data_IF_070343614961
#
_entry.id   IF_070343614961
#
_cell.length_a   1.000
_cell.length_b   1.000
_cell.length_c   1.000
_cell.angle_alpha   90.00
_cell.angle_beta   90.00
_cell.angle_gamma   90.00
#
_symmetry.space_group_name_H-M   'P 1'
#
loop_
_entity.id
_entity.type
_entity.pdbx_description
1 polymer ?
#
# COMPACT_ATOMS: atom_id res chain seq x y z
N UNK A 1 28.37 11.27 10.30
CA UNK A 1 27.13 10.15 10.28
C UNK A 1 26.49 9.92 9.30
N UNK A 2 25.74 8.58 8.73
CA UNK A 2 25.40 8.22 7.83
C UNK A 2 23.55 8.56 7.99
N UNK A 3 23.72 9.45 7.70
CA UNK A 3 21.37 10.26 7.81
C UNK A 3 21.06 9.30 7.30
N UNK A 4 20.60 8.68 6.09
CA UNK A 4 19.91 7.68 5.90
C UNK A 4 19.81 6.22 6.50
N UNK A 5 20.58 6.20 7.65
CA UNK A 5 20.75 5.73 8.88
C UNK A 5 20.00 5.42 10.17
N UNK A 6 19.79 6.96 10.36
CA UNK A 6 19.30 7.88 11.44
C UNK A 6 17.65 8.44 11.41
N UNK A 7 17.59 8.89 9.60
CA UNK A 7 16.32 9.48 9.54
C UNK A 7 15.64 8.77 9.41
N UNK A 8 14.43 8.77 10.01
CA UNK A 8 13.53 7.64 9.89
C UNK A 8 12.17 8.27 10.58
N UNK A 9 11.13 7.65 10.81
CA UNK A 9 9.90 8.00 11.75
C UNK A 9 10.02 7.18 13.21
N UNK A 10 9.01 7.41 14.40
CA UNK A 10 8.84 6.85 14.96
C UNK A 10 9.04 5.84 14.78
N UNK A 11 9.35 4.09 15.66
CA UNK A 11 8.87 2.88 15.04
C UNK A 11 8.06 2.50 16.28
N UNK A 12 7.60 0.99 16.10
CA UNK A 12 6.53 0.43 17.00
C UNK A 12 5.46 0.79 16.68
N UNK A 13 4.60 0.12 18.27
CA UNK A 13 2.99 1.13 18.31
C UNK A 13 3.07 1.46 19.17
N UNK A 14 3.99 2.16 20.18
CA UNK A 14 4.31 2.85 21.57
C UNK A 14 3.07 3.77 21.27
N UNK A 15 3.05 4.79 22.12
CA UNK A 15 2.06 6.58 22.20
C UNK A 15 2.50 7.11 21.40
N UNK A 16 4.20 7.35 21.69
CA UNK A 16 4.77 8.28 20.60
C UNK A 16 5.28 7.60 19.48
N UNK A 17 4.89 6.42 18.80
CA UNK A 17 5.19 5.70 17.65
C UNK A 17 4.63 6.53 16.32
N UNK A 18 5.23 6.94 15.05
CA UNK A 18 4.32 7.26 13.83
C UNK A 18 3.16 6.88 13.64
N UNK A 19 3.43 5.34 14.07
CA UNK A 19 1.77 4.77 13.78
C UNK A 19 0.59 4.75 14.52
N UNK A 20 0.72 5.74 15.44
CA UNK A 20 -0.36 6.30 16.31
C UNK A 20 -0.30 7.88 15.86
N UNK A 21 0.55 8.23 16.12
CA UNK A 21 0.60 9.92 15.47
C UNK A 21 0.30 10.34 13.89
N UNK A 22 0.44 9.24 12.91
CA UNK A 22 0.25 9.78 11.86
C UNK A 22 -1.05 10.17 10.96
N UNK A 23 -2.26 11.15 12.04
CA UNK A 23 -3.25 11.08 11.73
C UNK A 23 -3.11 12.61 10.41
N UNK A 24 -2.14 13.38 10.55
CA UNK A 24 -2.35 14.01 9.62
C UNK A 24 -2.09 13.94 8.26
N UNK A 25 -0.80 12.84 7.80
CA UNK A 25 -0.69 12.39 6.59
C UNK A 25 -1.66 11.18 5.79
N UNK A 26 -2.39 10.65 7.23
CA UNK A 26 -3.69 10.12 6.81
C UNK A 26 -4.63 10.97 6.06
N UNK A 27 -4.84 11.99 7.32
CA UNK A 27 -5.61 12.93 5.79
C UNK A 27 -5.44 13.35 4.39
N UNK A 28 -4.36 13.57 4.69
CA UNK A 28 -3.83 14.16 3.21
C UNK A 28 -4.30 12.52 2.60
N UNK A 29 -3.84 11.51 3.13
CA UNK A 29 -3.88 10.40 2.00
C UNK A 29 -5.55 10.42 1.60
N UNK A 30 -6.45 10.60 2.62
CA UNK A 30 -7.77 10.53 2.43
C UNK A 30 -8.27 11.73 1.06
N UNK A 31 -7.41 12.64 1.05
CA UNK A 31 -7.84 13.77 0.15
C UNK A 31 -7.61 13.55 -0.73
N UNK A 32 -6.44 12.72 -1.23
CA UNK A 32 -5.46 12.92 -2.46
C UNK A 32 -5.92 11.28 -3.31
N UNK A 33 -6.26 10.65 -2.39
CA UNK A 33 -6.82 9.01 -3.08
C UNK A 33 -7.51 8.89 -4.31
N UNK A 34 -8.76 9.68 -4.11
CA UNK A 34 -10.34 10.31 -5.14
C UNK A 34 -8.64 9.98 -6.41
N UNK A 35 -8.31 10.68 -7.05
CA UNK A 35 -7.10 11.08 -7.73
C UNK A 35 -6.33 10.36 -8.57
N UNK A 36 -5.77 9.35 -7.18
CA UNK A 36 -4.93 8.19 -7.32
C UNK A 36 -5.37 7.42 -8.10
N UNK A 37 -7.19 7.15 -7.57
CA UNK A 37 -7.47 5.45 -7.99
C UNK A 37 -7.97 5.63 -9.21
N UNK A 38 -8.77 7.18 -9.39
CA UNK A 38 -8.74 7.85 -11.18
C UNK A 38 -7.55 7.25 -12.01
N UNK A 39 -6.63 7.90 -11.48
CA UNK A 39 -5.40 7.37 -12.77
C UNK A 39 -5.05 6.31 -12.26
N UNK A 40 -4.65 5.42 -11.44
CA UNK A 40 -4.40 4.13 -11.64
C UNK A 40 -5.20 3.38 -12.30
N UNK A 41 -6.54 3.25 -12.90
CA UNK A 41 -8.02 2.82 -13.28
C UNK A 41 -7.51 2.84 -14.94
N UNK A 42 -7.75 4.42 -14.99
CA UNK A 42 -7.17 4.66 -16.26
C UNK A 42 -5.55 4.26 -17.26
N UNK A 43 -4.75 4.30 -15.98
CA UNK A 43 -3.17 3.25 -16.52
C UNK A 43 -3.12 2.54 -16.67
N UNK A 44 -4.05 1.37 -15.99
CA UNK A 44 -4.40 0.37 -16.30
C UNK A 44 -5.11 -0.29 -17.38
N UNK A 45 -6.34 0.25 -17.52
CA UNK A 45 -7.18 0.14 -18.65
C UNK A 45 -6.30 0.48 -20.32
N UNK A 46 -5.40 1.26 -19.90
CA UNK A 46 -4.35 1.45 -21.10
C UNK A 46 -3.83 1.05 -21.39
N UNK A 47 -3.03 -0.04 -20.71
CA UNK A 47 -2.10 -1.01 -20.80
C UNK A 47 -2.57 -2.48 -20.73
N UNK A 48 -4.35 -1.94 -21.21
CA UNK A 48 -4.83 -3.25 -21.53
C UNK A 48 -4.82 -4.44 -20.66
N UNK A 49 -4.83 -4.18 -19.72
CA UNK A 49 -5.39 -5.11 -18.29
C UNK A 49 -4.34 -6.60 -18.05
N UNK A 50 -3.46 -5.93 -17.54
CA UNK A 50 -2.36 -6.77 -17.92
C UNK A 50 -2.35 -7.67 -16.52
N UNK A 51 -1.93 -8.81 -16.79
CA UNK A 51 -1.69 -9.81 -16.06
C UNK A 51 -0.89 -9.74 -14.71
N UNK A 52 0.29 -8.91 -14.57
CA UNK A 52 1.03 -8.08 -13.73
C UNK A 52 0.77 -6.61 -12.87
N UNK A 53 0.17 -6.17 -11.98
CA UNK A 53 0.33 -5.07 -11.42
C UNK A 53 1.56 -4.52 -10.66
N UNK A 54 2.39 -4.18 -10.81
CA UNK A 54 3.47 -3.42 -9.74
C UNK A 54 3.30 -2.47 -9.31
N UNK A 55 3.74 -2.03 -7.82
CA UNK A 55 3.49 -0.82 -7.07
C UNK A 55 4.24 -0.72 -6.13
N UNK A 56 4.90 0.57 -6.20
CA UNK A 56 5.69 0.78 -4.85
C UNK A 56 5.23 2.14 -4.00
N UNK A 57 5.50 1.91 -3.18
CA UNK A 57 5.36 3.26 -2.09
C UNK A 57 6.92 3.84 -1.78
N UNK A 58 6.96 5.12 -2.08
CA UNK A 58 8.38 5.48 -1.88
C UNK A 58 8.44 6.45 -0.38
N UNK A 59 8.89 6.01 0.58
CA UNK A 59 9.12 6.88 2.09
C UNK A 59 7.30 6.23 2.49
N UNK A 60 7.70 4.53 2.47
CA UNK A 60 6.73 4.17 3.23
C UNK A 60 6.13 4.12 4.71
N UNK A 61 7.24 4.53 5.47
CA UNK A 61 7.50 4.77 6.79
C UNK A 61 7.10 3.40 8.00
N UNK A 62 6.81 3.33 8.82
CA UNK A 62 6.55 2.23 9.57
C UNK A 62 5.26 2.21 10.38
N UNK A 63 3.96 3.03 9.92
CA UNK A 63 3.09 3.10 10.09
C UNK A 63 1.44 2.93 9.07
N UNK A 64 0.62 2.38 9.50
CA UNK A 64 -0.91 1.68 8.45
C UNK A 64 -0.59 2.19 7.29
N UNK A 65 -0.40 3.48 7.12
CA UNK A 65 -0.98 4.61 5.97
C UNK A 65 -0.47 3.69 4.82
N UNK A 66 0.90 3.41 4.53
CA UNK A 66 0.99 2.98 3.40
C UNK A 66 0.34 1.32 2.95
N UNK A 67 0.03 0.50 3.87
CA UNK A 67 -0.78 -0.91 3.33
C UNK A 67 -2.54 -0.35 3.34
N UNK A 68 -2.63 1.11 3.54
CA UNK A 68 -3.91 1.36 3.46
C UNK A 68 -4.32 1.98 2.26
N UNK A 69 -3.22 2.62 1.69
CA UNK A 69 -3.23 3.20 0.39
C UNK A 69 -3.37 2.14 -0.59
N UNK A 70 -2.23 1.33 -0.79
CA UNK A 70 -2.09 0.08 -1.32
C UNK A 70 -3.53 -0.98 -1.25
N UNK A 71 -4.32 -1.29 -0.23
CA UNK A 71 -5.54 -1.76 -0.37
C UNK A 71 -6.74 -0.59 -1.23
N UNK A 72 -6.60 0.70 -1.13
CA UNK A 72 -7.60 1.31 -2.30
C UNK A 72 -7.03 1.71 -3.68
N UNK A 73 -5.79 1.50 -3.42
CA UNK A 73 -5.51 0.85 -5.46
C UNK A 73 -5.91 -0.22 -5.72
N UNK A 74 -5.56 -1.70 -4.76
CA UNK A 74 -5.78 -2.67 -5.34
C UNK A 74 -7.52 -2.65 -5.39
N UNK A 75 -8.19 -2.04 -4.28
CA UNK A 75 -9.51 -1.91 -4.59
C UNK A 75 -10.13 -1.65 -5.76
N UNK A 76 -9.62 -0.44 -6.54
CA UNK A 76 -9.96 0.37 -7.63
C UNK A 76 -9.66 -0.44 -8.71
N UNK A 77 -8.57 -1.27 -8.49
CA UNK A 77 -8.43 -2.45 -9.98
C UNK A 77 -9.31 -3.38 -9.65
N UNK A 78 -9.34 -3.91 -8.85
CA UNK A 78 -11.05 -5.10 -8.85
C UNK A 78 -11.87 -4.00 -9.23
N UNK A 79 -12.31 -3.45 -8.94
CA UNK A 79 -14.21 -2.61 -8.69
C UNK A 79 -13.47 -2.27 -10.69
N UNK A 80 -12.81 -2.08 -11.20
CA UNK A 80 -12.42 -1.67 -12.37
C UNK A 80 -12.70 -3.34 -13.34
N UNK A 81 -11.90 -4.38 -12.85
CA UNK A 81 -12.16 -5.33 -13.24
C UNK A 81 -13.35 -6.25 -13.26
N UNK A 82 -13.82 -5.70 -12.33
CA UNK A 82 -15.24 -6.57 -11.86
C UNK A 82 -16.69 -6.08 -13.34
N UNK A 83 -16.41 -4.12 -13.30
CA UNK A 83 -17.10 -4.01 -13.92
C UNK A 83 -16.87 -4.16 -15.63
N UNK A 84 -15.50 -4.44 -15.92
CA UNK A 84 -15.28 -4.94 -17.13
C UNK A 84 -15.10 -6.35 -17.56
N UNK A 85 -15.87 -6.85 -16.75
CA UNK A 85 -15.44 -8.99 -17.10
C UNK A 85 -14.00 -9.18 -17.22
N UNK A 86 -13.19 -8.68 -16.42
CA UNK A 86 -11.71 -8.91 -16.68
C UNK A 86 -11.32 -9.87 -14.94
N UNK A 87 -10.37 -10.62 -15.42
CA UNK A 87 -9.55 -11.28 -14.29
C UNK A 87 -8.67 -10.57 -13.57
N UNK A 88 -8.64 -10.28 -11.99
CA UNK A 88 -8.06 -9.46 -11.31
C UNK A 88 -6.15 -10.00 -11.60
N UNK A 89 -5.62 -8.83 -11.66
CA UNK A 89 -4.08 -8.82 -11.93
C UNK A 89 -3.27 -10.00 -10.33
N UNK A 90 -2.63 -10.24 -10.54
CA UNK A 90 -1.66 -10.89 -10.07
C UNK A 90 -0.70 -9.43 -9.65
N UNK A 91 -0.50 -9.38 -8.54
CA UNK A 91 -0.21 -7.90 -7.52
C UNK A 91 0.91 -7.92 -6.92
N UNK A 92 2.13 -6.87 -7.12
CA UNK A 92 3.52 -7.09 -6.51
C UNK A 92 3.60 -5.43 -5.83
N UNK A 93 3.78 -5.49 -4.69
CA UNK A 93 3.93 -4.25 -4.02
C UNK A 93 5.67 -4.19 -3.31
N UNK A 94 6.17 -3.54 -3.57
CA UNK A 94 7.05 -2.94 -3.14
C UNK A 94 6.80 -1.93 -2.30
N UNK A 95 7.50 -1.78 -0.71
CA UNK A 95 7.79 -0.74 0.49
C UNK A 95 9.05 -0.23 -0.01
N UNK A 96 9.17 0.79 0.30
CA UNK A 96 10.28 1.71 0.18
C UNK A 96 11.02 2.59 0.78
N UNK A 97 11.75 2.39 1.81
CA UNK A 97 11.98 3.49 2.98
C UNK A 97 14.12 3.50 2.74
N UNK A 98 14.14 4.07 4.29
CA UNK A 98 15.68 4.15 4.44
C UNK A 98 16.01 3.00 4.95
N UNK A 99 17.38 2.58 5.36
CA UNK A 99 17.46 1.64 6.07
C UNK A 99 17.20 1.52 7.43
N UNK A 100 17.04 2.39 8.07
CA UNK A 100 16.91 2.36 9.51
C UNK A 100 14.70 2.49 9.70
N UNK A 101 14.49 2.27 8.85
CA UNK A 101 12.81 2.23 8.95
C UNK A 101 12.44 0.94 9.47
N UNK A 102 11.45 0.92 10.10
CA UNK A 102 10.96 0.15 10.91
C UNK A 102 10.05 -1.18 10.01
N UNK A 103 10.48 -1.65 9.09
CA UNK A 103 9.89 -2.57 7.91
C UNK A 103 9.24 -3.91 8.94
N UNK A 104 9.99 -3.81 10.07
CA UNK A 104 9.15 -5.06 10.94
C UNK A 104 8.03 -5.03 11.08
N UNK A 105 7.67 -3.66 11.98
CA UNK A 105 6.60 -3.39 12.16
C UNK A 105 5.35 -3.74 11.22
N UNK A 106 5.80 -2.45 9.74
CA UNK A 106 4.96 -2.94 8.94
C UNK A 106 4.59 -4.40 7.92
N UNK A 107 5.50 -5.06 8.08
CA UNK A 107 5.24 -6.48 7.72
C UNK A 107 4.50 -7.56 8.88
N UNK A 108 4.62 -6.87 9.83
CA UNK A 108 3.41 -7.90 11.33
C UNK A 108 2.45 -7.61 10.57
N UNK A 109 2.02 -6.47 10.20
CA UNK A 109 0.14 -5.73 9.90
C UNK A 109 0.05 -6.66 8.53
N UNK A 110 0.79 -7.48 7.66
CA UNK A 110 0.43 -8.20 6.45
C UNK A 110 -0.91 -9.07 6.56
N UNK A 111 -0.74 -10.17 7.94
CA UNK A 111 -2.01 -10.88 7.82
C UNK A 111 -3.54 -10.12 7.90
N UNK A 112 -3.58 -9.32 9.04
CA UNK A 112 -4.44 -8.29 9.10
C UNK A 112 -4.75 -7.54 7.64
N UNK A 113 -3.97 -7.36 6.95
CA UNK A 113 -3.96 -6.58 5.57
C UNK A 113 -4.81 -7.61 4.81
N UNK A 114 -4.45 -8.87 4.33
CA UNK A 114 -4.66 -10.18 3.73
C UNK A 114 -6.16 -10.14 4.11
N UNK A 115 -6.54 -10.52 4.76
CA UNK A 115 -7.85 -10.33 5.76
C UNK A 115 -8.89 -9.62 5.24
N UNK A 116 -8.53 -8.28 5.35
CA UNK A 116 -9.34 -7.10 4.97
C UNK A 116 -9.15 -7.01 3.38
N UNK A 117 -8.08 -7.56 2.62
CA UNK A 117 -8.35 -7.65 1.43
C UNK A 117 -9.51 -8.27 0.82
N UNK A 118 -9.12 -9.56 1.18
CA UNK A 118 -10.42 -10.57 0.76
C UNK A 118 -12.08 -10.15 1.43
N UNK A 119 -11.75 -9.54 2.70
CA UNK A 119 -13.18 -8.86 3.08
C UNK A 119 -14.13 -8.27 1.90
N UNK A 120 -13.09 -7.16 1.89
CA UNK A 120 -13.63 -5.95 0.93
C UNK A 120 -13.79 -6.43 -0.40
N UNK A 121 -12.42 -7.11 -1.20
CA UNK A 121 -12.97 -7.38 -2.81
C UNK A 121 -13.89 -9.04 -2.77
N UNK A 122 -14.46 -9.64 -1.68
CA UNK A 122 -15.37 -10.68 -2.01
C UNK A 122 -14.40 -12.01 -2.70
N UNK A 123 -13.30 -11.68 -3.27
CA UNK A 123 -12.32 -12.69 -4.23
C UNK A 123 -10.88 -12.65 -3.71
N UNK A 124 -10.39 -14.00 -3.79
CA UNK A 124 -8.72 -13.61 -3.56
C UNK A 124 -8.01 -12.94 -4.31
N UNK A 125 -7.48 -11.86 -4.27
CA UNK A 125 -6.50 -11.45 -4.65
C UNK A 125 -4.92 -11.88 -4.22
N UNK A 126 -4.24 -12.25 -5.46
CA UNK A 126 -2.83 -13.24 -5.57
C UNK A 126 -1.89 -11.64 -5.39
N UNK A 127 -1.89 -10.89 -3.88
CA UNK A 127 -0.91 -10.20 -3.66
C UNK A 127 0.29 -10.00 -2.92
N UNK A 128 1.84 -9.96 -3.33
CA UNK A 128 2.80 -10.46 -2.56
C UNK A 128 3.31 -8.86 -2.12
N UNK A 129 3.67 -8.64 -0.66
CA UNK A 129 4.16 -7.43 -0.31
C UNK A 129 5.84 -7.51 -0.41
N UNK A 130 6.59 -6.70 -0.73
CA UNK A 130 8.25 -7.47 -0.18
C UNK A 130 8.56 -5.86 0.88
N UNK A 131 9.33 -5.40 1.23
CA UNK A 131 10.02 -4.36 1.95
C UNK A 131 11.32 -4.41 0.88
N UNK A 132 11.61 -2.96 0.44
CA UNK A 132 13.68 -3.18 -0.20
C UNK A 132 14.02 -2.10 0.45
N UNK A 133 15.22 -2.41 0.64
CA UNK A 133 16.54 -1.78 1.18
C UNK A 133 17.32 -0.76 0.08
#
# INVERSE_FOLDING_TARGET
MNVESVLRMNPGHEPYSYARNSTHQRNVLFKTMPIVKERVSALYRKAIFPKYFALADLGCASGPNSLLAISWIIEAISGLCSQTGRSLPEVLVFLNDLPGNDFKTVLSSLPSFYENLKEKNRVEINCYVSAML
#
